data_IF_037620685050
#
_entry.id   IF_037620685050
#
_cell.length_a   1.000
_cell.length_b   1.000
_cell.length_c   1.000
_cell.angle_alpha   90.00
_cell.angle_beta   90.00
_cell.angle_gamma   90.00
#
_symmetry.space_group_name_H-M   'P 1'
#
loop_
_entity.id
_entity.type
_entity.pdbx_description
1 polymer ?
#
# COMPACT_ATOMS: atom_id res chain seq x y z
N UNK A 1 -9.63 12.38 17.41
CA UNK A 1 -9.17 12.71 15.62
C UNK A 1 -8.54 11.70 15.72
N UNK A 2 -8.77 10.72 14.91
CA UNK A 2 -8.11 9.16 14.21
C UNK A 2 -6.68 9.56 13.39
N UNK A 3 -6.32 9.51 13.49
CA UNK A 3 -4.56 9.46 12.67
C UNK A 3 -4.52 7.77 11.84
N UNK A 4 -4.19 7.97 11.18
CA UNK A 4 -3.94 6.58 10.10
C UNK A 4 -2.68 7.04 8.96
N UNK A 5 -1.51 5.75 9.99
CA UNK A 5 -0.12 5.82 9.21
C UNK A 5 -0.60 4.71 8.18
N UNK A 6 0.23 4.81 6.45
CA UNK A 6 -0.11 4.00 5.50
C UNK A 6 1.14 3.53 5.03
N UNK A 7 2.22 3.07 5.79
CA UNK A 7 3.69 2.45 4.74
C UNK A 7 3.69 1.34 3.50
N UNK A 8 3.40 2.17 2.66
CA UNK A 8 3.18 1.68 1.36
C UNK A 8 4.85 1.32 0.63
N UNK A 9 5.10 -0.04 0.99
CA UNK A 9 6.83 -0.34 0.35
C UNK A 9 6.84 -0.62 -0.55
N UNK A 10 6.98 -0.59 -2.27
CA UNK A 10 7.02 -0.02 -3.29
C UNK A 10 7.93 -2.02 -3.27
N UNK A 11 8.94 -1.83 -2.57
CA UNK A 11 10.23 -3.00 -3.40
C UNK A 11 9.25 -4.29 -2.47
N UNK A 12 8.74 -4.77 -1.79
CA UNK A 12 8.07 -5.78 -0.88
C UNK A 12 7.75 -6.81 -1.79
N UNK A 13 7.38 -6.58 -3.12
CA UNK A 13 6.90 -7.41 -4.04
C UNK A 13 7.43 -7.79 -5.16
N UNK A 14 9.36 -7.42 -5.45
CA UNK A 14 9.97 -7.34 -6.24
C UNK A 14 11.02 -8.23 -5.86
N UNK A 15 10.74 -9.12 -4.46
CA UNK A 15 11.61 -10.03 -4.38
C UNK A 15 11.66 -11.36 -4.74
N UNK A 16 12.76 -12.42 -5.34
CA UNK A 16 12.91 -13.33 -5.70
C UNK A 16 12.39 -14.65 -5.60
N UNK A 17 12.78 -14.06 -3.87
CA UNK A 17 12.04 -14.87 -3.09
C UNK A 17 10.60 -15.84 -3.08
N UNK A 18 9.57 -14.96 -3.59
CA UNK A 18 8.17 -15.32 -4.07
C UNK A 18 8.32 -16.15 -5.24
N UNK A 19 9.13 -15.92 -6.47
CA UNK A 19 9.46 -16.63 -7.18
C UNK A 19 9.78 -18.18 -7.10
N UNK A 20 10.87 -18.10 -6.31
CA UNK A 20 11.31 -19.65 -5.68
C UNK A 20 9.88 -20.26 -4.94
N UNK A 21 9.13 -19.33 -4.24
CA UNK A 21 8.36 -20.47 -3.62
C UNK A 21 6.80 -20.58 -3.88
N UNK A 22 6.47 -20.58 -5.39
CA UNK A 22 5.99 -20.30 -6.13
C UNK A 22 4.77 -19.49 -5.68
N UNK A 23 5.05 -18.63 -5.02
CA UNK A 23 4.30 -17.27 -4.45
C UNK A 23 3.53 -16.19 -5.43
N UNK A 24 2.86 -15.69 -5.34
CA UNK A 24 2.04 -14.88 -6.06
C UNK A 24 2.83 -13.66 -6.05
N UNK A 25 2.86 -12.94 -7.19
CA UNK A 25 3.72 -11.71 -7.44
C UNK A 25 2.75 -10.68 -7.90
N UNK A 26 2.95 -9.69 -6.91
CA UNK A 26 2.12 -8.66 -6.85
C UNK A 26 2.50 -7.34 -7.39
N UNK A 27 2.28 -6.97 -8.90
CA UNK A 27 2.83 -6.33 -9.47
C UNK A 27 2.18 -4.54 -8.76
N UNK A 28 2.59 -3.67 -9.27
CA UNK A 28 3.12 -1.92 -8.38
C UNK A 28 1.59 -1.53 -8.76
N UNK A 29 0.68 -1.81 -10.14
CA UNK A 29 -1.03 -1.44 -10.10
C UNK A 29 -1.60 -1.77 -9.13
N UNK A 30 -1.65 -3.07 -8.89
CA UNK A 30 -2.00 -3.89 -7.71
C UNK A 30 -1.96 -3.24 -6.46
N UNK A 31 -0.69 -3.49 -6.30
CA UNK A 31 -0.40 -2.47 -4.83
C UNK A 31 -1.39 -1.10 -4.77
N UNK A 32 -1.33 -0.16 -6.38
CA UNK A 32 -2.21 0.96 -5.79
C UNK A 32 -3.49 0.93 -5.79
N UNK A 33 -4.35 -0.08 -6.27
CA UNK A 33 -5.51 -0.46 -6.29
C UNK A 33 -5.72 -0.84 -5.05
N UNK A 34 -5.38 -1.64 -4.12
CA UNK A 34 -4.96 -1.73 -2.44
C UNK A 34 -4.94 -0.35 -1.65
N UNK A 35 -3.93 0.24 -1.93
CA UNK A 35 -3.82 1.60 -1.05
C UNK A 35 -5.77 2.44 -1.18
N UNK A 36 -5.79 2.39 -2.62
CA UNK A 36 -6.96 3.28 -3.07
C UNK A 36 -8.20 2.61 -2.57
N UNK A 37 -8.23 1.39 -2.13
CA UNK A 37 -9.42 0.47 -0.99
C UNK A 37 -9.18 1.21 -0.23
N UNK A 38 -8.29 1.05 0.65
CA UNK A 38 -7.84 1.15 2.24
C UNK A 38 -8.34 3.22 2.07
N UNK A 39 -8.08 3.95 1.04
CA UNK A 39 -8.21 4.72 1.07
C UNK A 39 -9.77 5.20 1.54
N UNK A 40 -10.57 4.89 0.10
CA UNK A 40 -12.15 4.29 0.09
C UNK A 40 -13.21 4.37 1.43
N UNK A 41 -12.21 3.28 2.47
CA UNK A 41 -13.01 2.51 3.37
C UNK A 41 -12.48 3.67 4.47
N UNK A 42 -11.38 4.11 4.51
CA UNK A 42 -11.15 5.18 5.48
C UNK A 42 -12.13 6.55 5.45
N UNK A 43 -12.42 6.67 4.03
CA UNK A 43 -12.90 7.73 3.75
C UNK A 43 -14.84 7.66 4.19
N UNK A 44 -15.14 6.48 3.87
CA UNK A 44 -16.13 6.19 4.37
C UNK A 44 -16.86 6.40 5.80
N UNK A 45 -16.05 5.98 6.53
CA UNK A 45 -15.93 5.80 8.15
C UNK A 45 -15.45 6.61 8.93
N UNK A 46 -15.43 8.22 8.05
CA UNK A 46 -15.26 9.51 8.80
C UNK A 46 -13.37 9.35 8.95
N UNK A 47 -12.62 8.64 8.67
CA UNK A 47 -11.37 9.42 8.28
C UNK A 47 -10.78 10.43 7.69
N UNK A 48 -10.28 11.57 8.30
CA UNK A 48 -9.95 12.63 7.14
C UNK A 48 -8.43 12.24 7.22
N UNK A 49 -7.33 12.45 8.64
CA UNK A 49 -6.30 12.37 8.67
C UNK A 49 -5.74 11.05 8.40
N UNK A 50 -4.79 11.15 7.19
CA UNK A 50 -4.00 9.83 6.57
C UNK A 50 -2.67 10.41 6.68
N UNK A 51 -1.23 9.70 6.63
CA UNK A 51 -0.33 10.24 7.08
C UNK A 51 0.43 9.19 6.18
N UNK A 52 1.17 9.04 5.18
CA UNK A 52 1.76 8.28 4.35
C UNK A 52 2.95 8.14 4.47
N UNK A 53 4.12 7.11 3.96
CA UNK A 53 5.18 7.19 4.00
C UNK A 53 5.58 7.89 2.81
N UNK A 54 6.40 8.57 2.31
CA UNK A 54 7.06 9.22 1.64
C UNK A 54 7.45 8.49 0.16
N UNK A 55 6.86 9.20 -0.28
CA UNK A 55 7.58 8.66 -1.61
C UNK A 55 8.80 8.99 -1.61
N UNK A 56 10.02 8.19 -2.07
CA UNK A 56 11.87 8.22 -2.53
C UNK A 56 11.96 8.96 -3.79
N UNK A 57 10.92 8.99 -4.68
CA UNK A 57 10.83 9.54 -6.03
C UNK A 57 10.68 11.22 -6.01
N UNK A 58 10.40 11.78 -5.22
CA UNK A 58 10.33 13.40 -4.92
C UNK A 58 11.26 14.00 -3.88
#
# INVERSE_FOLDING_TARGET
MALVGIIANPAASKDIRRLVAQGRVVPDWEKVNIVRRVMLGLQSVGVNHVLAMADSSN
#
